data_IF_415716586157
#
_entry.id   IF_415716586157
#
_cell.length_a   1.000
_cell.length_b   1.000
_cell.length_c   1.000
_cell.angle_alpha   90.00
_cell.angle_beta   90.00
_cell.angle_gamma   90.00
#
_symmetry.space_group_name_H-M   'P 1'
#
loop_
_entity.id
_entity.type
_entity.pdbx_description
1 polymer ?
#
# COMPACT_ATOMS: atom_id res chain seq x y z
N UNK A 1 -17.84 -1.79 0.77
CA UNK A 1 -15.90 -2.60 1.12
C UNK A 1 -15.39 -0.98 2.16
N UNK A 2 -14.45 -1.79 2.94
CA UNK A 2 -14.01 -0.95 4.04
C UNK A 2 -12.76 -1.28 3.95
N UNK A 3 -12.54 0.00 3.36
CA UNK A 3 -10.67 -0.11 2.92
C UNK A 3 -10.07 1.16 4.06
N UNK A 4 -9.12 0.57 4.93
CA UNK A 4 -8.11 1.10 5.74
C UNK A 4 -6.54 1.60 4.41
N UNK A 5 -5.88 2.22 4.96
CA UNK A 5 -4.89 2.70 4.19
C UNK A 5 -3.58 2.46 4.99
N UNK A 6 -2.10 2.00 4.85
CA UNK A 6 -1.54 2.01 5.87
C UNK A 6 -0.23 3.22 4.72
N UNK A 7 1.01 3.81 5.73
CA UNK A 7 2.19 4.23 5.11
C UNK A 7 2.99 3.68 5.94
N UNK A 8 4.35 3.57 5.26
CA UNK A 8 5.87 3.33 6.21
C UNK A 8 6.48 4.31 5.96
N UNK A 9 6.52 5.03 7.24
CA UNK A 9 7.56 6.43 6.68
C UNK A 9 9.42 6.18 7.50
N UNK A 10 9.79 6.56 6.53
CA UNK A 10 11.57 7.02 7.13
C UNK A 10 12.50 8.09 6.68
N UNK A 11 12.21 8.88 7.20
CA UNK A 11 13.09 10.12 6.82
C UNK A 11 11.69 10.60 5.97
N UNK A 12 10.80 10.75 6.57
CA UNK A 12 9.60 11.55 5.80
C UNK A 12 9.90 13.19 5.67
N UNK A 13 9.33 13.90 3.79
CA UNK A 13 9.89 14.90 3.80
C UNK A 13 9.16 15.69 3.89
N UNK A 14 8.61 17.04 3.61
CA UNK A 14 7.75 18.32 3.37
C UNK A 14 6.59 18.21 2.36
N UNK A 15 6.67 16.84 1.92
CA UNK A 15 5.96 16.42 0.44
C UNK A 15 4.49 15.49 1.22
N UNK A 16 4.87 14.76 2.69
CA UNK A 16 4.19 13.54 2.93
C UNK A 16 2.64 14.04 2.76
N UNK A 17 2.20 15.34 3.46
CA UNK A 17 0.92 16.03 3.87
C UNK A 17 0.25 15.61 2.40
N UNK A 18 0.86 16.19 1.95
CA UNK A 18 0.44 16.59 0.18
C UNK A 18 0.21 15.38 -0.37
N UNK A 19 0.71 14.09 -0.37
CA UNK A 19 1.03 13.21 -0.66
C UNK A 19 -0.40 11.94 0.23
N UNK A 20 -0.64 12.81 1.36
CA UNK A 20 -1.83 11.87 2.09
C UNK A 20 -3.10 12.10 1.76
N UNK A 21 -3.17 13.60 1.70
CA UNK A 21 -4.16 14.58 1.08
C UNK A 21 -5.12 13.70 0.13
N UNK A 22 -4.24 12.96 -1.11
CA UNK A 22 -4.24 12.15 -2.08
C UNK A 22 -5.66 11.48 -2.11
N UNK A 23 -5.76 10.78 -0.71
CA UNK A 23 -6.39 9.61 -0.39
C UNK A 23 -7.15 9.30 0.28
N UNK A 24 -6.80 10.17 1.26
CA UNK A 24 -7.63 10.16 2.88
C UNK A 24 -9.03 10.14 3.16
N UNK A 25 -9.38 11.08 2.05
CA UNK A 25 -10.82 11.36 2.09
C UNK A 25 -11.83 9.96 2.10
N UNK A 26 -10.90 9.15 1.49
CA UNK A 26 -11.63 7.74 0.95
C UNK A 26 -11.34 6.57 1.39
N UNK A 27 -10.47 6.61 2.51
CA UNK A 27 -10.50 5.53 3.20
C UNK A 27 -11.40 5.54 4.64
N UNK A 28 -11.05 4.84 5.52
CA UNK A 28 -11.76 4.65 6.86
C UNK A 28 -10.82 5.48 7.70
N UNK A 29 -9.67 5.19 7.77
CA UNK A 29 -8.44 5.48 8.62
C UNK A 29 -7.31 5.39 7.68
N UNK A 30 -6.11 6.17 8.14
CA UNK A 30 -4.25 5.76 7.86
C UNK A 30 -3.83 5.41 9.27
N UNK A 31 -3.16 4.14 8.58
CA UNK A 31 -2.17 3.52 9.66
C UNK A 31 -0.67 4.18 9.46
N UNK A 32 0.27 4.67 10.28
CA UNK A 32 1.25 5.37 10.05
C UNK A 32 2.38 4.86 10.60
N UNK A 33 3.31 4.08 10.10
CA UNK A 33 4.47 3.45 11.00
C UNK A 33 5.68 4.25 11.16
N UNK A 34 5.91 5.00 11.51
CA UNK A 34 7.38 5.80 11.33
C UNK A 34 8.24 4.90 11.68
N UNK A 35 9.04 4.42 11.21
CA UNK A 35 10.34 4.08 11.83
C UNK A 35 11.57 4.23 11.07
N UNK A 36 11.95 5.82 11.30
CA UNK A 36 12.99 6.93 11.63
C UNK A 36 13.10 7.05 12.92
N UNK A 37 14.37 7.32 13.29
CA UNK A 37 14.75 6.90 14.43
C UNK A 37 14.56 7.94 15.56
N UNK A 38 13.64 8.80 14.88
CA UNK A 38 12.76 10.29 15.94
C UNK A 38 11.65 10.17 14.83
N UNK A 39 10.80 10.86 15.93
CA UNK A 39 9.16 10.76 15.93
C UNK A 39 8.76 12.06 15.44
N UNK A 40 10.02 13.04 14.29
CA UNK A 40 9.61 14.50 14.16
C UNK A 40 8.08 14.73 13.19
N UNK A 41 7.81 13.72 13.22
CA UNK A 41 5.81 14.30 12.23
C UNK A 41 5.09 13.59 12.95
N UNK A 42 5.07 13.54 14.16
CA UNK A 42 3.67 13.03 15.17
C UNK A 42 3.26 14.14 15.46
N UNK A 43 3.44 15.08 15.79
CA UNK A 43 2.53 16.25 16.28
C UNK A 43 1.79 16.63 14.93
N UNK A 44 2.02 16.13 13.78
CA UNK A 44 1.04 16.04 12.32
C UNK A 44 -0.45 15.58 12.63
N UNK A 45 -0.25 14.43 13.26
CA UNK A 45 -1.37 13.62 13.14
C UNK A 45 -1.75 12.82 14.02
N UNK A 46 -1.61 13.84 15.63
CA UNK A 46 -2.05 13.76 16.45
C UNK A 46 -3.73 14.29 16.59
N UNK A 47 -4.39 15.20 15.97
CA UNK A 47 -5.49 15.80 16.47
C UNK A 47 -7.05 15.41 15.39
N UNK A 48 -6.65 14.09 14.75
CA UNK A 48 -7.59 13.45 13.95
C UNK A 48 -7.47 11.75 13.90
N UNK A 49 -8.43 11.71 14.69
CA UNK A 49 -8.76 10.37 14.85
C UNK A 49 -8.74 9.58 13.58
N UNK A 50 -8.62 10.26 12.23
CA UNK A 50 -8.49 9.45 10.89
C UNK A 50 -7.00 8.57 10.73
N UNK A 51 -5.83 9.91 11.38
CA UNK A 51 -4.67 9.19 11.54
C UNK A 51 -4.17 8.52 13.06
N UNK A 52 -3.88 6.98 12.62
CA UNK A 52 -3.16 6.31 13.64
C UNK A 52 -1.99 6.17 13.71
N UNK A 53 -0.89 7.10 13.84
CA UNK A 53 0.42 6.83 13.90
C UNK A 53 0.85 6.04 15.01
N UNK A 54 2.10 5.44 14.43
CA UNK A 54 2.82 4.38 15.95
C UNK A 54 4.38 4.77 15.53
N UNK A 55 5.14 4.95 16.38
CA UNK A 55 6.60 5.26 16.21
C UNK A 55 7.06 4.22 17.54
N UNK A 56 8.39 3.68 17.56
CA UNK A 56 8.91 2.87 18.64
C UNK A 56 10.28 2.71 18.48
N UNK A 57 10.46 4.22 17.71
CA UNK A 57 12.17 4.36 17.57
C UNK A 57 13.03 3.60 16.67
N UNK A 58 12.74 2.57 16.52
CA UNK A 58 12.81 1.15 15.58
C UNK A 58 12.70 1.32 14.06
N UNK A 59 13.43 0.75 13.34
CA UNK A 59 13.15 0.61 12.14
C UNK A 59 13.06 -1.02 12.10
N UNK A 60 11.95 -1.45 11.77
CA UNK A 60 11.28 -2.69 11.43
C UNK A 60 10.99 -3.27 10.20
N UNK A 61 11.67 -2.71 9.16
CA UNK A 61 11.70 -3.13 7.93
C UNK A 61 9.89 -2.90 7.18
N UNK A 62 9.63 -3.19 5.98
CA UNK A 62 8.25 -3.12 5.37
C UNK A 62 7.48 -4.30 5.70
N UNK A 63 8.00 -5.58 5.52
CA UNK A 63 7.25 -6.74 5.71
C UNK A 63 6.07 -6.77 7.23
N UNK A 64 7.16 -6.29 8.13
CA UNK A 64 6.35 -6.60 9.98
C UNK A 64 5.75 -5.03 10.12
N UNK A 65 5.86 -4.07 9.62
CA UNK A 65 4.81 -2.79 9.61
C UNK A 65 3.80 -3.05 8.93
N UNK A 66 3.42 -3.85 7.31
CA UNK A 66 2.64 -4.85 6.60
C UNK A 66 2.16 -5.29 7.60
N UNK A 67 2.24 -5.90 8.40
CA UNK A 67 1.66 -7.34 9.27
C UNK A 67 1.11 -6.90 10.17
N UNK A 68 1.39 -5.51 11.09
CA UNK A 68 1.01 -5.15 11.75
C UNK A 68 -0.31 -4.28 11.42
N UNK A 69 0.18 -4.08 10.19
CA UNK A 69 -1.16 -2.80 9.89
C UNK A 69 -2.65 -4.13 9.37
N UNK A 70 -2.04 -5.15 9.03
CA UNK A 70 -3.24 -6.27 8.91
C UNK A 70 -3.94 -6.66 10.34
N UNK A 71 -2.91 -6.79 11.03
CA UNK A 71 -3.69 -6.97 12.53
C UNK A 71 -4.70 -6.52 12.76
N UNK A 72 -4.19 -4.85 13.13
CA UNK A 72 -5.42 -3.71 13.71
C UNK A 72 -6.42 -4.18 12.51
N UNK A 73 -6.24 -3.88 10.86
CA UNK A 73 -7.43 -4.02 10.10
C UNK A 73 -7.97 -5.15 10.87
N UNK A 74 -7.76 -6.38 10.95
CA UNK A 74 -8.59 -7.76 11.13
C UNK A 74 -9.35 -7.11 12.61
N UNK A 75 -8.60 -6.55 13.21
CA UNK A 75 -9.37 -6.67 14.69
C UNK A 75 -10.32 -4.96 14.30
N UNK A 76 -10.23 -4.46 13.49
CA UNK A 76 -11.19 -3.02 13.28
C UNK A 76 -12.39 -3.58 11.99
N UNK A 77 -12.39 -5.09 11.79
CA UNK A 77 -13.50 -5.66 10.32
C UNK A 77 -13.48 -4.67 9.18
N UNK A 78 -11.92 -4.47 9.10
CA UNK A 78 -11.70 -4.07 7.73
C UNK A 78 -11.67 -5.25 6.58
N UNK A 79 -11.85 -5.12 5.79
CA UNK A 79 -11.94 -6.01 4.31
C UNK A 79 -10.45 -5.91 3.67
N UNK A 80 -10.29 -4.39 3.10
CA UNK A 80 -9.39 -4.74 2.73
C UNK A 80 -8.30 -3.24 3.27
N UNK A 81 -6.87 -3.11 2.49
CA UNK A 81 -6.22 -2.50 3.29
C UNK A 81 -5.43 -1.73 2.02
N UNK A 82 -4.94 -0.68 1.62
CA UNK A 82 -4.16 -0.04 0.60
C UNK A 82 -2.87 0.76 1.30
N UNK A 83 -2.32 0.18 0.49
CA UNK A 83 -0.51 0.13 1.20
C UNK A 83 0.34 1.45 -0.12
N UNK A 84 0.79 2.04 0.98
CA UNK A 84 1.44 3.46 0.26
C UNK A 84 2.81 3.68 0.41
N UNK A 85 3.69 4.23 -0.37
CA UNK A 85 4.74 5.02 -0.27
C UNK A 85 4.69 6.19 0.32
N UNK A 86 5.73 7.08 0.86
CA UNK A 86 5.55 8.05 1.60
C UNK A 86 5.38 9.27 0.60
N UNK A 87 6.03 8.97 -0.86
CA UNK A 87 6.00 9.55 -2.02
C UNK A 87 5.35 9.47 -2.71
N UNK A 88 4.37 8.30 -2.72
CA UNK A 88 3.54 8.13 -3.50
C UNK A 88 2.07 9.05 -3.33
N UNK A 89 1.40 9.71 -4.60
CA UNK A 89 -0.28 9.88 -4.43
C UNK A 89 -1.09 9.90 -5.09
N UNK A 90 -2.55 9.82 -5.25
CA UNK A 90 -3.41 9.45 -6.61
C UNK A 90 -3.67 10.75 -6.80
N UNK A 91 -3.95 10.94 -8.64
CA UNK A 91 -4.64 12.16 -8.95
C UNK A 91 -5.80 12.00 -8.54
N UNK A 92 -6.66 13.13 -8.34
CA UNK A 92 -7.84 13.50 -8.39
C UNK A 92 -8.70 12.60 -8.51
N UNK A 93 -9.87 12.09 -7.54
CA UNK A 93 -10.74 11.05 -7.70
C UNK A 93 -10.46 9.52 -8.28
N UNK A 94 -8.71 9.25 -8.64
CA UNK A 94 -8.19 8.33 -8.83
C UNK A 94 -8.88 7.23 -8.14
N UNK A 95 -8.71 7.22 -6.67
CA UNK A 95 -8.68 5.91 -5.69
C UNK A 95 -10.23 6.03 -5.57
N UNK A 96 -10.86 6.71 -6.24
CA UNK A 96 -12.90 6.28 -6.06
C UNK A 96 -12.83 5.39 -7.56
N UNK A 97 -12.20 5.96 -8.55
CA UNK A 97 -12.45 4.77 -9.48
C UNK A 97 -11.56 3.58 -9.34
N UNK A 98 -10.71 3.21 -8.42
CA UNK A 98 -10.08 2.44 -8.56
C UNK A 98 -10.83 1.15 -7.14
N UNK A 99 -11.38 2.00 -6.52
CA UNK A 99 -12.50 1.05 -4.73
C UNK A 99 -13.67 0.94 -6.18
N UNK A 100 -14.00 1.08 -7.12
CA UNK A 100 -15.50 0.76 -7.56
C UNK A 100 -15.29 -0.61 -8.80
N UNK A 101 -13.95 -0.20 -9.28
CA UNK A 101 -13.01 -1.26 -9.85
C UNK A 101 -12.90 -2.56 -8.97
N UNK A 102 -11.96 -2.91 -7.80
CA UNK A 102 -12.13 -3.61 -6.98
C UNK A 102 -13.47 -4.09 -6.53
N UNK A 103 -14.28 -3.25 -6.29
CA UNK A 103 -15.47 -4.22 -5.85
C UNK A 103 -16.34 -4.71 -6.51
N UNK A 104 -15.94 -4.02 -8.20
CA UNK A 104 -16.59 -4.52 -8.88
C UNK A 104 -16.09 -6.48 -8.93
N UNK A 105 -14.61 -6.37 -9.13
CA UNK A 105 -13.71 -7.66 -8.90
C UNK A 105 -13.86 -8.51 -7.99
N UNK A 106 -14.39 -8.06 -6.92
CA UNK A 106 -14.09 -8.91 -5.81
C UNK A 106 -15.35 -9.77 -5.57
N UNK A 107 -16.08 -10.07 -6.69
CA UNK A 107 -16.60 -11.76 -7.36
C UNK A 107 -16.12 -12.99 -7.22
N UNK A 108 -14.26 -12.67 -7.46
CA UNK A 108 -13.53 -13.61 -7.05
C UNK A 108 -13.03 -13.85 -5.86
N UNK A 109 -13.71 -14.43 -5.15
CA UNK A 109 -12.67 -14.51 -3.47
C UNK A 109 -11.39 -14.96 -3.70
N UNK A 110 -10.56 -14.87 -4.62
CA UNK A 110 -9.49 -16.15 -5.05
C UNK A 110 -8.37 -14.63 -5.53
N UNK A 111 -8.98 -13.13 -5.01
CA UNK A 111 -7.80 -12.24 -5.14
C UNK A 111 -7.17 -11.98 -4.38
N UNK A 112 -5.56 -11.65 -4.44
CA UNK A 112 -4.94 -11.39 -2.88
C UNK A 112 -4.93 -9.80 -2.54
N UNK A 113 -4.46 -9.16 -4.18
CA UNK A 113 -3.98 -8.21 -4.43
C UNK A 113 -4.15 -7.61 -6.37
N UNK A 114 -4.71 -5.81 -5.37
CA UNK A 114 -4.64 -5.20 -6.80
C UNK A 114 -3.56 -4.20 -6.69
N UNK A 115 -3.46 -4.15 -7.96
CA UNK A 115 -2.01 -2.85 -8.30
C UNK A 115 -2.52 -1.91 -9.53
N UNK A 116 -2.00 -1.12 -9.11
CA UNK A 116 -2.23 -0.13 -10.65
C UNK A 116 -0.97 0.71 -11.32
N UNK A 117 -0.65 1.35 -12.35
CA UNK A 117 0.22 1.90 -13.15
C UNK A 117 1.22 2.99 -11.83
N UNK A 118 2.61 2.73 -11.94
CA UNK A 118 3.27 3.83 -11.51
C UNK A 118 3.51 5.20 -12.42
N UNK A 119 3.61 5.10 -13.99
CA UNK A 119 3.47 6.20 -14.43
C UNK A 119 2.71 6.55 -15.57
N UNK A 120 2.24 7.64 -16.38
CA UNK A 120 1.40 7.86 -17.36
C UNK A 120 1.90 7.55 -18.55
N UNK A 121 3.31 7.37 -18.74
CA UNK A 121 3.97 7.59 -20.45
C UNK A 121 4.16 6.28 -20.78
N UNK A 122 3.05 4.43 -20.18
CA UNK A 122 3.26 3.58 -20.80
C UNK A 122 1.94 3.28 -21.82
N UNK A 123 1.84 3.37 -23.19
CA UNK A 123 0.80 3.25 -24.23
C UNK A 123 0.42 1.95 -24.40
N UNK A 124 0.14 1.63 -23.04
CA UNK A 124 -0.37 0.15 -23.40
C UNK A 124 -1.84 0.12 -22.92
N UNK A 125 -2.44 -0.50 -23.67
CA UNK A 125 -3.80 -0.80 -23.67
C UNK A 125 -4.64 -0.88 -22.35
N UNK A 126 -5.39 -0.66 -22.34
CA UNK A 126 -6.63 -0.54 -21.14
C UNK A 126 -6.60 -1.45 -20.68
N UNK A 127 -5.81 -2.27 -20.58
CA UNK A 127 -6.21 -3.77 -20.25
C UNK A 127 -5.98 -4.01 -18.23
N UNK A 128 -6.90 -4.82 -17.86
CA UNK A 128 -6.98 -5.76 -17.24
C UNK A 128 -5.78 -7.00 -17.21
N UNK A 129 -4.83 -7.07 -16.37
CA UNK A 129 -4.01 -8.39 -16.02
C UNK A 129 -4.27 -8.91 -15.11
N UNK A 130 -3.98 -10.16 -15.12
CA UNK A 130 -3.74 -11.36 -14.15
C UNK A 130 -2.86 -11.36 -13.80
N UNK A 131 -2.34 -12.39 -12.44
CA UNK A 131 -1.18 -13.12 -11.97
C UNK A 131 0.00 -12.25 -12.60
N UNK A 132 -0.14 -10.82 -12.82
CA UNK A 132 1.37 -10.52 -12.70
C UNK A 132 1.86 -10.03 -10.96
N UNK A 133 3.47 -9.97 -10.49
CA UNK A 133 3.96 -9.59 -9.84
C UNK A 133 3.85 -8.37 -9.68
N UNK A 134 2.82 -7.51 -8.50
CA UNK A 134 2.49 -6.26 -8.53
C UNK A 134 3.34 -5.92 -7.21
N UNK A 135 4.17 -4.65 -7.15
CA UNK A 135 4.58 -3.65 -5.81
C UNK A 135 3.34 -3.34 -4.54
N UNK A 136 3.86 -3.37 -3.76
CA UNK A 136 2.86 -2.99 -2.35
C UNK A 136 2.58 -1.26 -2.56
N UNK A 137 3.45 -0.51 -3.46
CA UNK A 137 2.93 0.84 -3.22
C UNK A 137 1.62 1.26 -4.23
N UNK A 138 0.61 1.94 -3.95
CA UNK A 138 -0.52 2.16 -4.13
C UNK A 138 -1.40 0.58 -4.40
N UNK A 139 -1.53 -0.41 -3.92
CA UNK A 139 -2.03 -1.87 -4.01
C UNK A 139 -3.21 -1.83 -3.10
N UNK A 140 -4.25 -2.41 -3.00
CA UNK A 140 -5.22 -2.76 -2.29
C UNK A 140 -4.97 -4.11 -1.89
N UNK A 141 -4.91 -4.47 -0.64
CA UNK A 141 -4.90 -5.88 -0.42
C UNK A 141 -6.18 -6.26 -0.10
N UNK A 142 -6.60 -8.08 0.05
CA UNK A 142 -7.37 -8.53 -0.03
C UNK A 142 -7.40 -9.34 1.84
N UNK A 143 -7.27 -8.57 2.75
CA UNK A 143 -7.10 -8.81 4.38
C UNK A 143 -7.67 -10.40 4.33
N UNK A 144 -8.81 -10.84 4.19
CA UNK A 144 -9.08 -12.51 4.73
C UNK A 144 -8.07 -13.80 3.84
N UNK A 145 -7.70 -13.12 2.42
CA UNK A 145 -6.62 -13.85 1.80
C UNK A 145 -5.01 -13.73 2.52
N UNK A 146 -4.99 -12.50 2.72
CA UNK A 146 -3.31 -12.25 3.28
C UNK A 146 -3.44 -12.82 4.70
N UNK A 147 -4.24 -13.14 5.55
CA UNK A 147 -4.55 -13.81 6.72
C UNK A 147 -3.72 -15.15 6.42
N UNK A 148 -4.86 -15.44 5.20
CA UNK A 148 -5.27 -17.41 5.38
C UNK A 148 -3.42 -17.89 4.81
N UNK A 149 -2.71 -16.53 4.06
CA UNK A 149 -1.43 -16.67 4.11
C UNK A 149 -0.11 -16.75 4.46
N UNK A 150 -0.77 -16.46 5.70
CA UNK A 150 0.37 -15.89 6.92
C UNK A 150 0.89 -14.44 6.37
N UNK A 151 0.16 -13.64 5.82
CA UNK A 151 0.99 -12.39 5.27
C UNK A 151 2.08 -12.25 4.64
N UNK A 152 3.11 -11.18 5.11
CA UNK A 152 4.02 -10.97 4.40
C UNK A 152 5.28 -11.65 5.21
N UNK A 153 6.22 -12.35 4.37
CA UNK A 153 7.29 -12.56 5.09
C UNK A 153 7.91 -11.45 5.70
N UNK A 154 8.52 -11.82 6.73
CA UNK A 154 8.93 -10.89 7.71
C UNK A 154 10.89 -10.98 7.51
N UNK A 155 10.74 -12.39 7.34
CA UNK A 155 12.54 -12.22 7.05
C UNK A 155 13.05 -11.42 5.96
N UNK A 156 11.94 -11.05 5.45
CA UNK A 156 12.32 -9.86 4.01
C UNK A 156 12.24 -8.42 4.66
N UNK A 157 13.44 -7.73 4.72
CA UNK A 157 13.15 -6.38 5.34
C UNK A 157 12.74 -5.22 4.95
N UNK A 158 12.52 -4.86 3.35
CA UNK A 158 12.42 -4.42 2.30
C UNK A 158 12.26 -5.11 1.33
N UNK A 159 13.68 -5.38 0.54
CA UNK A 159 13.60 -6.08 -0.92
C UNK A 159 12.91 -7.23 -1.06
N UNK A 160 12.24 -7.43 -2.12
CA UNK A 160 11.42 -8.56 -2.40
C UNK A 160 10.06 -8.84 -1.25
N UNK A 161 9.60 -8.11 -0.81
CA UNK A 161 8.35 -8.24 0.60
C UNK A 161 7.04 -8.30 -0.30
N UNK A 162 6.63 -7.69 -1.97
CA UNK A 162 6.13 -7.94 -2.66
C UNK A 162 5.84 -8.74 -3.45
N UNK A 163 7.20 -9.13 -3.96
CA UNK A 163 7.60 -10.53 -4.79
C UNK A 163 7.02 -11.57 -4.14
N UNK A 164 7.59 -11.89 -3.09
CA UNK A 164 7.33 -12.98 -2.08
C UNK A 164 5.82 -12.81 -1.69
N UNK A 165 5.06 -12.34 -1.15
CA UNK A 165 3.54 -12.17 -1.58
C UNK A 165 2.91 -12.21 -2.48
N UNK A 166 3.24 -11.77 -4.02
CA UNK A 166 2.66 -12.75 -5.00
C UNK A 166 3.02 -13.98 -5.17
N UNK A 167 4.24 -14.08 -5.50
CA UNK A 167 4.37 -15.82 -5.73
C UNK A 167 3.89 -16.73 -4.37
N UNK A 168 3.47 -16.39 -3.51
CA UNK A 168 3.08 -16.96 -2.28
C UNK A 168 1.35 -16.91 -2.30
N UNK A 169 0.69 -15.71 -2.97
CA UNK A 169 -0.61 -15.59 -3.10
C UNK A 169 -0.85 -17.41 -4.51
N UNK A 170 0.27 -17.22 -5.56
CA UNK A 170 -0.06 -17.73 -6.53
C UNK A 170 0.26 -19.34 -6.45
N UNK A 171 0.67 -19.83 -5.15
CA UNK A 171 1.29 -21.13 -4.92
C UNK A 171 0.17 -21.54 -4.11
N UNK A 172 -0.57 -20.65 -3.40
CA UNK A 172 -1.92 -20.90 -2.58
C UNK A 172 -3.00 -20.70 -3.46
N UNK A 173 -3.01 -20.70 -4.32
CA UNK A 173 -4.52 -20.52 -5.70
C UNK A 173 -4.75 -19.55 -5.64
N UNK A 174 -4.17 -18.52 -5.41
CA UNK A 174 -5.02 -16.80 -5.44
C UNK A 174 -4.12 -16.11 -6.33
N UNK A 175 -5.16 -14.90 -7.06
CA UNK A 175 -3.95 -14.16 -8.37
C UNK A 175 -4.09 -12.77 -7.55
N UNK A 176 -2.94 -12.44 -8.89
CA UNK A 176 -3.28 -10.79 -8.57
C UNK A 176 -3.84 -10.30 -10.22
N UNK A 177 -4.49 -8.62 -9.80
CA UNK A 177 -5.19 -8.08 -10.75
C UNK A 177 -4.62 -6.48 -10.75
N UNK A 178 -3.63 -6.40 -11.99
CA UNK A 178 -3.49 -5.45 -12.77
C UNK A 178 -4.28 -4.08 -13.05
N UNK A 179 -4.30 -2.97 -12.93
CA UNK A 179 -5.50 -2.39 -12.97
C UNK A 179 -4.55 -1.21 -13.91
N UNK A 180 -5.16 -0.93 -15.28
CA UNK A 180 -3.86 -0.07 -15.88
C UNK A 180 -4.92 1.35 -16.19
N UNK A 181 -5.64 1.58 -16.17
CA UNK A 181 -6.42 2.49 -16.70
C UNK A 181 -6.46 4.04 -15.55
N UNK A 182 -5.92 3.52 -14.35
CA UNK A 182 -5.09 4.92 -13.41
C UNK A 182 -3.52 4.56 -12.90
N UNK A 183 -3.22 5.54 -12.89
CA UNK A 183 -1.67 5.73 -12.26
C UNK A 183 -1.03 6.40 -11.17
N UNK A 184 -0.30 5.47 -10.47
CA UNK A 184 0.08 6.28 -8.96
C UNK A 184 1.37 7.16 -9.65
N UNK A 185 1.27 8.39 -9.05
CA UNK A 185 2.23 9.96 -9.20
C UNK A 185 3.51 9.22 -7.93
N UNK A 186 4.73 9.01 -8.12
CA UNK A 186 5.49 8.49 -7.42
C UNK A 186 6.74 9.01 -7.81
N UNK A 187 7.30 9.94 -6.53
CA UNK A 187 8.43 10.57 -6.99
C UNK A 187 9.50 10.26 -7.22
N UNK A 188 10.28 9.40 -8.08
CA UNK A 188 11.50 8.74 -7.70
C UNK A 188 12.51 9.35 -6.90
N UNK A 189 12.95 9.09 -6.22
CA UNK A 189 14.10 9.61 -5.24
C UNK A 189 15.15 10.14 -5.87
N UNK A 190 15.96 11.46 -5.65
CA UNK A 190 16.99 11.55 -6.49
C UNK A 190 17.63 10.35 -6.60
N UNK A 191 17.96 9.40 -7.50
CA UNK A 191 19.09 8.87 -8.20
C UNK A 191 20.46 9.64 -8.13
N UNK A 192 20.92 9.62 -6.72
CA UNK A 192 22.58 10.02 -6.32
C UNK A 192 23.30 9.12 -7.40
N UNK A 193 24.00 10.14 -8.88
CA UNK A 193 24.54 9.36 -9.81
C UNK A 193 25.98 9.16 -8.72
N UNK A 194 26.04 7.71 -8.09
CA UNK A 194 27.53 7.30 -7.71
C UNK A 194 28.13 6.45 -9.16
N UNK A 195 29.07 7.66 -8.77
CA UNK A 195 30.33 7.79 -9.70
C UNK A 195 31.01 6.71 -9.09
N UNK A 196 31.42 5.42 -9.36
CA UNK A 196 32.73 4.75 -9.10
C UNK A 196 33.59 5.08 -9.78
#
# INVERSE_FOLDING_TARGET
>A
MRLAATIILYYPDNQLLSNIQSYISDIEFLLIFDNSPTNAVSSIFENDPKYRYHWDGNNEGIAKRLNQAIEICEKEDVSYLLTMDQDSSFNNNDLKVYKNFVKNEIKHESISMFGIRYYANDETENQTIYDKILITSGSIINLKVAISINGFDENLFIDGVDTEFCLKSFKNGFKTVFYQQIYLRHNLGDEKNITI
#
